data_IF_816100820224
#
_entry.id   IF_816100820224
#
_cell.length_a   1.000
_cell.length_b   1.000
_cell.length_c   1.000
_cell.angle_alpha   90.00
_cell.angle_beta   90.00
_cell.angle_gamma   90.00
#
_symmetry.space_group_name_H-M   'P 1'
#
loop_
_entity.id
_entity.type
_entity.pdbx_description
1 polymer ?
#
# COMPACT_ATOMS: atom_id res chain seq x y z
N UNK A 1 1.65 0.15 0.96
CA UNK A 1 1.91 1.74 1.84
C UNK A 1 1.66 2.80 1.03
N UNK A 2 0.60 3.36 1.14
CA UNK A 2 -0.23 4.48 -0.17
C UNK A 2 1.38 5.93 -0.31
N UNK A 3 1.72 5.92 -1.25
CA UNK A 3 2.51 7.03 -1.47
C UNK A 3 1.94 8.80 -1.36
N UNK A 4 1.56 9.27 -0.35
CA UNK A 4 0.62 10.42 0.42
C UNK A 4 1.58 11.95 0.18
N UNK A 5 3.31 11.63 -0.33
CA UNK A 5 3.98 12.34 0.62
C UNK A 5 5.42 11.61 1.34
N UNK A 6 6.17 12.44 1.58
CA UNK A 6 7.38 11.78 2.38
C UNK A 6 7.34 10.99 3.49
N UNK A 7 7.57 10.09 3.66
CA UNK A 7 8.02 9.04 5.05
C UNK A 7 8.45 9.87 6.27
N UNK A 8 7.57 9.48 7.29
CA UNK A 8 7.89 10.05 8.42
C UNK A 8 8.25 9.29 9.67
N UNK A 9 8.55 9.66 10.53
CA UNK A 9 9.65 8.46 11.91
C UNK A 9 7.93 7.65 12.36
N UNK A 10 6.85 8.37 11.95
CA UNK A 10 5.01 6.92 12.30
C UNK A 10 5.07 6.03 11.03
N UNK A 11 5.66 6.36 10.48
CA UNK A 11 5.94 5.49 8.73
C UNK A 11 6.91 4.28 8.94
N UNK A 12 7.96 4.94 9.53
CA UNK A 12 9.43 4.01 9.68
C UNK A 12 8.82 3.32 11.20
N UNK A 13 8.42 3.54 12.23
CA UNK A 13 8.11 2.88 13.66
C UNK A 13 6.83 1.86 13.39
N UNK A 14 6.14 2.51 13.03
CA UNK A 14 4.44 1.26 12.59
C UNK A 14 4.40 0.52 11.25
N UNK A 15 5.99 0.38 10.67
CA UNK A 15 5.54 -0.30 9.12
C UNK A 15 7.13 -0.80 9.03
N UNK A 16 7.99 -0.06 8.45
CA UNK A 16 9.14 -0.51 7.72
C UNK A 16 10.20 -0.95 8.63
N UNK A 17 10.37 -0.81 9.95
CA UNK A 17 10.66 -1.43 10.91
C UNK A 17 10.60 -2.58 10.99
N UNK A 18 9.28 -3.29 11.21
CA UNK A 18 9.20 -4.62 11.34
C UNK A 18 9.01 -5.05 10.16
N UNK A 19 8.81 -4.39 8.74
CA UNK A 19 9.16 -5.02 7.54
C UNK A 19 10.70 -5.41 7.60
N UNK A 20 11.87 -4.44 8.02
CA UNK A 20 13.09 -4.89 7.75
C UNK A 20 13.66 -6.31 8.31
N UNK A 21 12.66 -6.58 9.51
CA UNK A 21 13.25 -7.65 10.27
C UNK A 21 12.16 -8.76 9.43
N UNK A 22 10.89 -8.73 8.60
CA UNK A 22 10.37 -10.20 8.16
C UNK A 22 10.49 -10.48 7.30
N UNK A 23 11.29 -9.75 6.26
CA UNK A 23 12.16 -9.58 4.73
C UNK A 23 12.80 -10.64 5.31
N UNK A 24 13.49 -11.57 6.40
CA UNK A 24 14.57 -12.27 6.42
C UNK A 24 13.59 -13.79 6.94
N UNK A 25 12.40 -13.59 7.45
CA UNK A 25 11.47 -14.64 8.18
C UNK A 25 10.55 -15.09 7.15
N UNK A 26 10.16 -14.41 6.33
CA UNK A 26 8.91 -14.77 5.18
C UNK A 26 9.13 -14.42 4.11
N UNK A 27 8.44 -15.02 3.04
CA UNK A 27 8.28 -14.58 1.84
C UNK A 27 7.62 -13.46 1.61
N UNK A 28 8.49 -12.27 1.84
CA UNK A 28 7.42 -10.89 1.69
C UNK A 28 7.23 -9.95 0.01
N UNK A 29 6.17 -9.55 0.11
CA UNK A 29 5.93 -8.89 -1.27
C UNK A 29 5.23 -7.58 -0.41
N UNK A 30 5.95 -6.21 -0.59
CA UNK A 30 5.24 -5.11 0.02
C UNK A 30 5.00 -4.23 -1.33
N UNK A 31 3.94 -3.33 -1.49
CA UNK A 31 3.51 -3.06 -2.39
C UNK A 31 3.81 -1.36 -2.38
N UNK A 32 3.26 -0.50 -3.16
CA UNK A 32 2.99 0.97 -3.05
C UNK A 32 1.82 0.82 -3.83
N UNK A 33 1.32 1.50 -2.81
CA UNK A 33 -0.55 1.34 -3.01
C UNK A 33 -1.40 2.77 -3.60
N UNK A 34 -0.68 2.56 -4.90
CA UNK A 34 -1.03 4.06 -5.93
C UNK A 34 -2.72 4.06 -6.10
N UNK A 35 -3.41 2.60 -6.52
CA UNK A 35 -4.78 2.56 -6.63
C UNK A 35 -5.55 3.15 -5.51
N UNK A 36 -4.49 2.57 -4.41
CA UNK A 36 -5.68 2.86 -2.43
C UNK A 36 -5.27 4.79 -2.43
N UNK A 37 -3.99 5.35 -3.18
CA UNK A 37 -4.13 6.74 -3.05
C UNK A 37 -5.15 7.64 -3.54
N UNK A 38 -5.63 7.12 -4.65
CA UNK A 38 -6.73 7.72 -5.62
C UNK A 38 -8.11 7.37 -4.72
N UNK A 39 -8.04 7.05 -3.82
CA UNK A 39 -9.30 6.46 -3.00
C UNK A 39 -9.67 8.17 -2.31
N UNK A 40 -8.57 8.91 -1.91
CA UNK A 40 -8.13 10.38 -0.80
C UNK A 40 -7.71 11.33 -2.11
N UNK A 41 -7.03 11.05 -3.03
CA UNK A 41 -6.54 11.73 -4.19
C UNK A 41 -6.39 11.83 -5.24
N UNK A 42 -7.58 11.25 -5.76
CA UNK A 42 -7.94 11.82 -6.96
C UNK A 42 -8.18 12.76 -7.85
N UNK A 43 -8.09 14.26 -6.96
CA UNK A 43 -8.59 15.23 -7.69
C UNK A 43 -7.12 16.10 -8.12
N UNK A 44 -6.31 15.49 -7.44
CA UNK A 44 -4.73 15.96 -7.86
C UNK A 44 -3.44 14.57 -7.92
N UNK A 45 -3.07 14.27 -8.77
CA UNK A 45 -2.90 13.29 -9.13
C UNK A 45 -1.46 13.44 -9.42
N UNK A 46 -0.93 14.86 -10.04
CA UNK A 46 0.13 15.37 -10.69
C UNK A 46 1.65 14.97 -10.24
N UNK A 47 1.80 14.61 -8.60
CA UNK A 47 2.74 13.96 -7.59
C UNK A 47 2.61 12.44 -6.87
N UNK A 48 1.82 11.81 -8.22
CA UNK A 48 1.52 10.10 -7.29
C UNK A 48 2.84 9.88 -7.91
N UNK A 49 3.65 9.96 -8.76
CA UNK A 49 4.59 9.26 -9.28
C UNK A 49 6.10 9.50 -8.69
N UNK A 50 6.23 10.25 -8.99
CA UNK A 50 7.24 11.10 -7.62
C UNK A 50 7.27 10.90 -6.31
N UNK A 51 6.23 10.46 -5.95
CA UNK A 51 6.04 10.09 -4.51
C UNK A 51 5.89 8.69 -4.43
N UNK A 52 5.73 7.93 -5.24
CA UNK A 52 5.62 6.37 -5.73
C UNK A 52 7.69 6.26 -5.31
N UNK A 53 8.19 6.95 -6.30
CA UNK A 53 9.40 6.85 -6.19
C UNK A 53 10.15 7.11 -5.29
N UNK A 54 10.24 8.52 -4.27
CA UNK A 54 10.21 8.29 -3.13
C UNK A 54 10.38 7.57 -2.10
N UNK A 55 9.45 6.85 -2.18
CA UNK A 55 8.79 5.81 -0.88
C UNK A 55 9.71 4.42 -1.63
N UNK A 56 10.27 3.79 -2.89
CA UNK A 56 11.30 3.25 -2.68
C UNK A 56 12.54 3.73 -2.30
N UNK A 57 12.89 4.50 -2.81
CA UNK A 57 14.39 5.31 -2.36
C UNK A 57 14.17 5.43 -0.49
N UNK A 58 13.39 5.91 -0.03
CA UNK A 58 12.78 5.37 1.87
C UNK A 58 12.64 4.27 2.24
N UNK A 59 12.07 3.44 1.69
CA UNK A 59 12.11 1.62 1.66
C UNK A 59 13.57 1.23 1.88
N UNK A 60 14.51 1.64 0.66
CA UNK A 60 16.02 1.11 0.26
C UNK A 60 16.51 1.67 1.72
N UNK A 61 16.69 2.98 1.33
CA UNK A 61 17.31 3.46 2.79
C UNK A 61 16.96 3.01 4.66
N UNK A 62 15.70 2.32 4.37
CA UNK A 62 15.10 1.77 5.81
C UNK A 62 15.93 0.78 5.96
N UNK A 63 16.50 -0.18 4.81
CA UNK A 63 17.20 -1.52 5.00
C UNK A 63 16.28 -2.63 4.15
N UNK A 64 15.27 -2.19 3.46
CA UNK A 64 14.55 -3.16 2.47
C UNK A 64 15.81 -3.67 1.38
N UNK A 65 15.62 -4.91 1.04
CA UNK A 65 16.75 -5.71 0.40
C UNK A 65 15.73 -6.19 -0.76
N UNK A 66 16.07 -5.75 -2.02
CA UNK A 66 15.39 -6.31 -3.42
C UNK A 66 15.59 -7.71 -3.28
N UNK A 67 16.92 -8.08 -3.19
CA UNK A 67 17.15 -9.48 -2.95
C UNK A 67 16.73 -10.45 -2.71
N UNK A 68 15.90 -10.00 -1.10
CA UNK A 68 15.18 -11.27 0.14
C UNK A 68 13.89 -10.70 -0.55
N UNK A 69 12.90 -9.76 -0.78
CA UNK A 69 12.06 -9.05 -0.79
C UNK A 69 11.51 -9.07 -2.12
N UNK A 70 9.77 -9.33 -2.66
CA UNK A 70 9.41 -8.27 -3.54
C UNK A 70 8.82 -7.14 -3.04
N UNK A 71 9.28 -5.76 -4.13
CA UNK A 71 8.68 -4.88 -4.08
C UNK A 71 8.22 -4.27 -5.64
N UNK A 72 6.68 -4.07 -5.68
CA UNK A 72 6.00 -3.78 -6.66
C UNK A 72 5.35 -2.49 -6.44
N UNK A 73 4.49 -1.81 -7.83
CA UNK A 73 3.40 -1.13 -7.60
C UNK A 73 2.26 -1.74 -7.66
N UNK A 74 1.49 -1.61 -6.83
CA UNK A 74 -0.14 -1.92 -7.06
C UNK A 74 -0.96 -2.04 -8.72
N UNK A 75 -0.56 -0.79 -9.51
CA UNK A 75 -1.30 -0.69 -10.63
C UNK A 75 -0.28 -1.52 -11.96
N UNK A 76 0.74 -2.46 -11.05
CA UNK A 76 1.74 -3.01 -12.04
C UNK A 76 0.84 -4.82 -12.32
N UNK A 77 -0.04 -4.81 -11.27
CA UNK A 77 -0.25 -6.01 -10.81
C UNK A 77 -1.98 -5.91 -10.82
N UNK A 78 -2.87 -5.72 -12.62
CA UNK A 78 -3.99 -5.48 -12.56
C UNK A 78 -5.05 -6.71 -11.53
N UNK A 79 -4.57 -7.96 -11.68
CA UNK A 79 -4.99 -8.56 -10.93
C UNK A 79 -5.95 -8.08 -9.40
N UNK A 80 -5.05 -7.10 -8.78
CA UNK A 80 -5.98 -6.90 -7.59
C UNK A 80 -6.96 -5.99 -7.52
N UNK A 81 -7.03 -5.66 -8.77
CA UNK A 81 -8.14 -4.73 -8.99
C UNK A 81 -9.30 -5.40 -9.86
N UNK A 82 -8.83 -6.83 -10.60
CA UNK A 82 -10.04 -7.41 -10.79
C UNK A 82 -10.31 -8.11 -10.06
N UNK A 83 -9.61 -9.18 -9.06
CA UNK A 83 -10.28 -9.33 -7.78
C UNK A 83 -11.18 -8.46 -6.77
N UNK A 84 -10.68 -7.17 -6.68
CA UNK A 84 -11.81 -6.31 -5.74
C UNK A 84 -12.96 -6.26 -6.32
N UNK A 85 -13.02 -6.25 -8.26
CA UNK A 85 -14.42 -6.03 -8.53
C UNK A 85 -15.44 -7.30 -8.06
N UNK A 86 -14.48 -8.43 -8.59
CA UNK A 86 -15.09 -9.91 -8.38
C UNK A 86 -15.27 -9.80 -6.95
N UNK A 87 -14.58 -9.61 -5.71
CA UNK A 87 -15.23 -10.02 -4.88
C UNK A 87 -16.42 -8.37 -4.11
N UNK A 88 -16.30 -7.34 -4.73
CA UNK A 88 -17.60 -6.41 -4.35
C UNK A 88 -18.87 -7.09 -5.14
N UNK A 89 -18.99 -7.82 -5.68
CA UNK A 89 -19.85 -8.37 -6.82
C UNK A 89 -20.80 -9.29 -5.19
N UNK A 90 -20.18 -10.08 -4.60
CA UNK A 90 -20.26 -11.03 -3.92
C UNK A 90 -20.47 -10.43 -2.54
N UNK A 91 -19.82 -9.65 -1.98
CA UNK A 91 -19.53 -9.45 -0.87
C UNK A 91 -21.10 -8.66 -0.38
N UNK A 92 -21.81 -8.75 0.59
CA UNK A 92 -23.24 -8.03 1.15
C UNK A 92 -22.52 -7.17 1.87
N UNK A 93 -23.42 -5.96 1.80
CA UNK A 93 -23.25 -4.74 2.57
C UNK A 93 -23.19 -4.77 3.71
N UNK A 94 -24.01 -5.70 5.22
CA UNK A 94 -23.97 -5.80 5.84
C UNK A 94 -22.57 -6.67 6.32
N UNK A 95 -21.70 -7.29 5.58
CA UNK A 95 -20.22 -7.45 6.47
C UNK A 95 -19.94 -5.88 6.28
N UNK A 96 -19.24 -5.16 5.51
CA UNK A 96 -18.67 -3.78 4.66
C UNK A 96 -19.55 -3.09 6.63
N UNK A 97 -20.49 -2.83 6.95
CA UNK A 97 -21.33 -2.41 8.08
C UNK A 97 -20.46 -2.56 9.23
N UNK A 98 -20.01 -4.07 9.56
CA UNK A 98 -19.59 -4.59 10.82
C UNK A 98 -17.96 -4.00 10.74
N UNK A 99 -17.66 -3.43 9.97
CA UNK A 99 -16.29 -2.71 9.91
C UNK A 99 -16.12 -1.50 10.24
N UNK A 100 -15.49 -1.22 11.29
CA UNK A 100 -15.61 0.01 12.47
C UNK A 100 -14.89 0.92 11.27
N UNK A 101 -14.00 0.82 10.39
CA UNK A 101 -13.21 2.05 9.64
C UNK A 101 -14.17 2.17 8.03
N UNK A 102 -15.01 1.61 7.97
CA UNK A 102 -16.00 1.47 6.63
C UNK A 102 -17.31 2.74 7.21
N UNK A 103 -17.71 2.50 8.40
CA UNK A 103 -18.43 3.08 9.27
C UNK A 103 -18.01 4.73 9.40
N UNK A 104 -16.65 4.83 9.36
CA UNK A 104 -15.68 6.24 9.61
C UNK A 104 -15.87 6.96 8.10
N UNK A 105 -15.92 6.18 7.07
CA UNK A 105 -15.85 6.70 5.96
C UNK A 105 -17.64 6.84 5.37
N UNK A 106 -17.99 7.05 5.68
CA UNK A 106 -19.64 7.52 5.56
C UNK A 106 -20.22 8.65 6.29
#
# INVERSE_FOLDING_TARGET
>A
MRPTGSLHLGNYHGALKNWTELQYQYDCYFFIADYHALTTGYEDTRHLEDFAWQMVVDWLAAGLNPAVCTMFIQSRVPEHAELHLMLSMITPLGWLERVPTYKDQQ
#
